data_IF_863182125542
#
_entry.id   IF_863182125542
#
_cell.length_a   1.000
_cell.length_b   1.000
_cell.length_c   1.000
_cell.angle_alpha   90.00
_cell.angle_beta   90.00
_cell.angle_gamma   90.00
#
_symmetry.space_group_name_H-M   'P 1'
#
loop_
_entity.id
_entity.type
_entity.pdbx_description
1 polymer ?
#
# COMPACT_ATOMS: atom_id res chain seq x y z
N UNK A 1 5.21 22.01 -2.41
CA UNK A 1 4.60 21.13 -1.80
C UNK A 1 5.52 19.71 -2.63
N UNK A 2 5.72 18.91 -2.46
CA UNK A 2 6.54 17.26 -3.38
C UNK A 2 5.69 16.23 -3.02
N UNK A 3 5.54 15.87 -4.01
CA UNK A 3 4.63 14.30 -4.29
C UNK A 3 5.66 13.15 -4.80
N UNK A 4 5.55 12.15 -4.63
CA UNK A 4 6.59 10.96 -4.21
C UNK A 4 5.14 9.60 -4.74
N UNK A 5 5.85 8.87 -5.52
CA UNK A 5 4.90 7.90 -6.13
C UNK A 5 6.01 6.69 -5.16
N UNK A 6 4.95 6.00 -4.90
CA UNK A 6 5.68 4.65 -4.06
C UNK A 6 5.06 3.64 -4.60
N UNK A 7 5.57 3.07 -6.14
CA UNK A 7 5.52 2.13 -6.65
C UNK A 7 5.59 0.87 -6.07
N UNK A 8 4.43 0.28 -5.23
CA UNK A 8 4.99 -0.89 -4.72
C UNK A 8 4.71 -2.54 -5.40
N UNK A 9 4.41 -2.29 -6.90
CA UNK A 9 4.38 -3.34 -7.44
C UNK A 9 3.34 -3.70 -8.45
N UNK A 10 3.46 -3.79 -10.12
CA UNK A 10 2.43 -4.69 -10.97
C UNK A 10 1.90 -5.94 -10.75
N UNK A 11 0.81 -6.18 -10.73
CA UNK A 11 -0.11 -7.62 -10.41
C UNK A 11 -0.84 -8.17 -10.93
N UNK A 12 -1.39 -8.94 -11.21
CA UNK A 12 -2.23 -10.31 -11.99
C UNK A 12 -3.72 -10.20 -10.80
N UNK A 13 -5.05 -10.08 -11.22
CA UNK A 13 -5.77 -10.39 -9.80
C UNK A 13 -6.93 -11.15 -10.51
N UNK A 14 -7.30 -12.10 -10.29
CA UNK A 14 -8.26 -13.15 -11.05
C UNK A 14 -9.66 -13.47 -9.86
N UNK A 15 -10.52 -13.72 -10.15
CA UNK A 15 -11.89 -14.48 -9.25
C UNK A 15 -11.58 -15.20 -8.08
N UNK A 16 -10.29 -15.67 -8.08
CA UNK A 16 -9.69 -15.40 -6.53
C UNK A 16 -9.30 -14.98 -5.79
N UNK A 17 -9.14 -13.89 -6.19
CA UNK A 17 -8.96 -12.36 -5.66
C UNK A 17 -7.48 -12.23 -4.73
N UNK A 18 -6.71 -13.08 -5.16
CA UNK A 18 -5.00 -12.76 -5.13
C UNK A 18 -4.49 -11.82 -6.18
N UNK A 19 -3.68 -11.48 -5.30
CA UNK A 19 -2.82 -10.27 -6.31
C UNK A 19 -1.55 -10.94 -6.60
N UNK A 20 -1.22 -11.47 -7.69
CA UNK A 20 0.11 -12.04 -8.41
C UNK A 20 1.28 -11.26 -8.67
N UNK A 21 2.35 -10.98 -8.36
CA UNK A 21 3.10 -10.09 -9.04
C UNK A 21 3.39 -10.40 -10.85
N UNK A 22 3.39 -9.53 -11.54
CA UNK A 22 3.30 -9.60 -13.01
C UNK A 22 4.39 -8.40 -13.57
N UNK A 23 5.60 -9.43 -14.32
CA UNK A 23 6.68 -8.74 -14.30
C UNK A 23 6.39 -8.79 -15.93
N UNK A 24 6.03 -7.25 -16.24
CA UNK A 24 6.08 -7.65 -18.40
C UNK A 24 6.85 -8.05 -19.19
N UNK A 25 8.53 -8.03 -18.63
CA UNK A 25 9.44 -8.39 -19.46
C UNK A 25 9.35 -10.11 -19.55
N UNK A 26 8.89 -10.38 -18.55
CA UNK A 26 9.20 -12.14 -18.69
C UNK A 26 7.47 -12.94 -18.64
N UNK A 27 6.43 -12.31 -18.05
CA UNK A 27 5.58 -12.61 -17.52
C UNK A 27 4.23 -12.38 -19.37
N UNK A 28 3.44 -13.36 -19.54
CA UNK A 28 2.74 -12.62 -20.71
C UNK A 28 1.15 -12.49 -20.34
N UNK A 29 0.50 -11.71 -21.15
CA UNK A 29 -1.06 -11.43 -20.12
C UNK A 29 -1.98 -12.85 -20.49
N UNK A 30 -1.55 -13.66 -22.09
CA UNK A 30 -2.20 -14.88 -22.28
C UNK A 30 -2.33 -15.73 -21.45
N UNK A 31 -1.07 -15.88 -20.61
CA UNK A 31 -0.99 -17.13 -19.78
C UNK A 31 -1.49 -16.90 -17.94
N UNK A 32 -2.62 -15.53 -18.39
CA UNK A 32 -3.32 -15.10 -16.93
C UNK A 32 -4.68 -14.95 -17.41
N UNK A 33 -5.19 -15.38 -17.99
CA UNK A 33 -6.81 -15.49 -18.50
C UNK A 33 -7.67 -14.94 -17.05
N UNK A 34 -8.73 -14.50 -17.74
CA UNK A 34 -9.52 -13.50 -16.85
C UNK A 34 -8.97 -12.87 -15.61
N UNK A 35 -7.71 -11.82 -15.85
CA UNK A 35 -7.55 -11.37 -14.65
C UNK A 35 -7.74 -10.49 -15.46
N UNK A 36 -7.49 -9.27 -14.31
CA UNK A 36 -7.25 -7.73 -14.20
C UNK A 36 -5.87 -7.54 -14.40
N UNK A 37 -4.99 -6.36 -14.82
CA UNK A 37 -3.98 -6.28 -14.60
C UNK A 37 -3.67 -4.76 -14.36
N UNK A 38 -2.85 -4.76 -12.70
CA UNK A 38 -2.88 -3.72 -12.07
C UNK A 38 -1.98 -2.99 -11.21
N UNK A 39 -1.45 -1.87 -11.42
CA UNK A 39 -0.65 -1.13 -10.07
C UNK A 39 -0.34 -0.44 -9.13
N UNK A 40 0.32 -1.06 -8.48
CA UNK A 40 -0.51 -0.86 -6.64
C UNK A 40 1.23 0.29 -6.27
N UNK A 41 0.02 1.31 -6.41
CA UNK A 41 1.43 2.72 -6.51
C UNK A 41 0.64 4.11 -5.22
N UNK A 42 1.43 3.79 -3.57
CA UNK A 42 0.85 5.02 -2.92
C UNK A 42 1.47 5.96 -3.25
N UNK A 43 1.32 6.93 -2.53
CA UNK A 43 1.76 8.79 -2.84
C UNK A 43 2.42 8.97 -1.67
N UNK A 44 3.26 9.43 -1.64
CA UNK A 44 3.44 10.65 -0.39
C UNK A 44 3.61 12.41 -0.58
N UNK A 45 3.36 12.61 0.33
CA UNK A 45 3.21 14.51 0.04
C UNK A 45 3.92 14.97 0.85
N UNK A 46 4.54 15.81 0.90
CA UNK A 46 5.82 16.53 1.46
C UNK A 46 5.12 18.09 1.43
N UNK A 47 4.20 18.28 2.49
CA UNK A 47 3.53 20.01 2.54
C UNK A 47 4.11 20.64 3.86
N UNK A 48 5.15 21.46 3.61
CA UNK A 48 5.56 22.23 4.59
C UNK A 48 6.51 21.09 5.74
N UNK A 49 5.70 21.25 6.73
CA UNK A 49 6.13 20.50 8.06
C UNK A 49 5.65 19.29 7.90
N UNK A 50 4.11 18.73 6.78
CA UNK A 50 3.79 17.63 7.14
C UNK A 50 4.05 16.88 6.12
N UNK A 51 4.13 15.11 6.10
CA UNK A 51 4.40 14.45 5.62
C UNK A 51 3.50 13.62 5.63
N UNK A 52 2.48 13.61 4.72
CA UNK A 52 1.02 13.00 4.36
C UNK A 52 1.44 11.41 3.64
N UNK A 53 0.69 10.89 3.63
CA UNK A 53 0.37 9.17 2.60
C UNK A 53 -0.51 9.14 2.18
N UNK A 54 -0.91 9.01 0.80
CA UNK A 54 -2.02 8.24 0.37
C UNK A 54 -2.04 6.90 -0.15
N UNK A 55 -3.09 6.15 0.83
CA UNK A 55 -3.12 4.30 0.53
C UNK A 55 -1.95 4.11 1.10
N UNK A 56 -2.51 2.36 1.50
CA UNK A 56 -1.15 2.21 1.63
C UNK A 56 -0.60 0.72 1.24
N UNK A 57 -1.18 0.32 -0.01
CA UNK A 57 -1.01 -0.63 -1.01
C UNK A 57 -1.35 -1.97 -0.72
N UNK A 58 -0.85 -3.31 -0.87
CA UNK A 58 -1.23 -4.49 -0.94
C UNK A 58 -0.41 -4.95 0.86
N UNK A 59 0.54 -4.21 1.16
CA UNK A 59 1.26 -4.89 2.14
C UNK A 59 1.80 -6.01 2.46
N UNK A 60 2.56 -6.00 0.81
CA UNK A 60 3.73 -7.03 0.74
C UNK A 60 5.02 -6.60 1.27
N UNK A 61 5.86 -7.49 1.64
CA UNK A 61 7.09 -7.06 2.30
C UNK A 61 8.86 -7.96 1.09
N UNK A 62 8.99 -6.94 0.99
CA UNK A 62 10.70 -7.37 0.62
C UNK A 62 11.36 -9.09 0.92
N UNK A 63 12.29 -9.46 0.26
CA UNK A 63 12.91 -10.90 1.12
C UNK A 63 13.43 -10.65 2.60
N UNK A 64 13.20 -9.67 2.89
CA UNK A 64 14.08 -9.82 4.43
C UNK A 64 13.16 -9.65 5.08
N UNK A 65 11.37 -9.22 4.54
CA UNK A 65 10.41 -9.19 5.50
C UNK A 65 10.03 -7.78 6.22
N UNK A 66 10.71 -6.75 5.07
CA UNK A 66 10.46 -5.57 5.06
C UNK A 66 9.27 -4.97 4.33
N UNK A 67 8.62 -4.00 5.23
CA UNK A 67 7.66 -3.88 4.12
C UNK A 67 7.76 -3.15 2.86
N UNK A 68 7.54 -3.02 1.41
CA UNK A 68 8.00 -2.78 0.42
C UNK A 68 7.78 -0.88 0.40
N UNK A 69 6.44 -0.58 1.30
CA UNK A 69 6.30 0.51 1.29
C UNK A 69 6.91 1.34 1.93
N UNK A 70 7.95 1.22 3.20
CA UNK A 70 8.35 1.48 4.27
C UNK A 70 9.67 1.24 3.53
N UNK A 71 9.98 0.28 2.45
CA UNK A 71 11.27 0.66 1.37
C UNK A 71 11.30 1.71 0.45
N UNK A 72 10.33 1.79 0.35
CA UNK A 72 10.09 3.16 -0.67
C UNK A 72 9.80 4.35 -0.22
N UNK A 73 9.54 4.50 1.31
CA UNK A 73 9.85 6.16 1.79
C UNK A 73 11.05 6.11 1.95
N UNK A 74 11.88 5.27 2.55
CA UNK A 74 13.12 5.56 2.80
C UNK A 74 14.12 6.15 1.84
N UNK A 75 13.83 4.95 0.53
CA UNK A 75 14.17 5.57 -0.81
C UNK A 75 13.81 7.00 -1.41
N UNK A 76 13.00 7.54 -1.01
CA UNK A 76 12.43 9.08 -1.34
C UNK A 76 12.82 9.47 0.10
N UNK A 77 13.36 9.38 0.95
CA UNK A 77 14.33 9.96 2.31
C UNK A 77 13.37 10.56 3.00
N UNK A 78 12.62 9.71 3.42
CA UNK A 78 11.87 10.02 4.91
C UNK A 78 11.95 8.28 5.32
N UNK A 79 11.70 8.62 6.53
CA UNK A 79 11.40 7.35 7.75
C UNK A 79 9.85 7.06 7.59
N UNK A 80 9.05 6.12 8.07
CA UNK A 80 7.94 5.46 8.12
C UNK A 80 7.33 6.38 8.98
N UNK A 81 8.42 6.07 10.74
CA UNK A 81 7.95 7.02 11.54
C UNK A 81 7.72 8.78 11.48
N UNK A 82 7.85 9.10 10.78
CA UNK A 82 7.49 10.49 9.95
C UNK A 82 6.65 10.92 9.13
N UNK A 83 5.79 10.01 9.07
CA UNK A 83 4.34 10.14 8.32
C UNK A 83 3.38 10.61 9.64
N UNK A 84 2.96 11.85 9.11
CA UNK A 84 1.55 12.66 9.75
C UNK A 84 0.57 11.88 9.81
N UNK A 85 0.14 11.56 8.58
CA UNK A 85 -1.50 11.45 8.28
C UNK A 85 -1.32 10.19 7.34
N UNK A 86 -2.09 9.43 7.16
CA UNK A 86 -2.69 8.65 6.58
C UNK A 86 -3.99 8.41 6.10
N UNK A 87 -4.29 9.05 4.76
CA UNK A 87 -5.16 9.04 3.89
C UNK A 87 -5.90 7.98 3.55
N UNK A 88 -6.96 7.42 3.43
CA UNK A 88 -7.32 6.72 2.63
C UNK A 88 -8.68 6.65 1.89
N UNK A 89 -8.34 6.28 0.57
CA UNK A 89 -9.11 6.97 -0.28
C UNK A 89 -10.31 5.82 -0.13
N UNK A 90 -10.15 4.65 -0.02
CA UNK A 90 -11.06 3.42 0.38
C UNK A 90 -10.56 2.31 0.48
N UNK A 91 -10.82 1.46 1.40
CA UNK A 91 -10.62 0.20 2.27
C UNK A 91 -10.49 -1.28 1.50
N UNK A 92 -9.96 -1.00 0.24
CA UNK A 92 -10.13 -2.50 -0.69
C UNK A 92 -8.52 -2.67 -0.58
N UNK A 93 -8.49 -3.98 -0.31
CA UNK A 93 -6.72 -4.82 -0.18
C UNK A 93 -5.81 -3.52 -0.84
N UNK A 94 -5.91 -3.59 -1.88
CA UNK A 94 -5.09 -2.83 -2.79
C UNK A 94 -4.43 -1.94 -2.18
N UNK A 95 -5.23 -0.63 -1.38
CA UNK A 95 -4.83 0.30 -0.92
C UNK A 95 -4.68 0.02 0.69
N UNK A 96 -5.61 -0.52 0.97
CA UNK A 96 -5.44 -0.62 2.82
C UNK A 96 -4.56 -1.91 3.38
N UNK A 97 -4.28 -2.67 2.14
CA UNK A 97 -3.32 -3.91 2.88
C UNK A 97 -1.95 -3.57 4.04
N UNK A 98 -1.53 -2.32 3.29
CA UNK A 98 -0.13 -1.67 4.38
C UNK A 98 -0.94 -1.14 6.03
N UNK A 99 -1.68 -0.86 6.14
CA UNK A 99 -2.01 -0.42 7.19
C UNK A 99 -1.90 -0.95 8.48
N UNK A 100 -1.70 -2.28 8.48
CA UNK A 100 -0.81 -3.05 9.91
C UNK A 100 0.34 -3.86 8.84
N UNK A 101 1.23 -4.48 9.48
CA UNK A 101 2.29 -5.43 8.87
C UNK A 101 1.90 -6.32 10.53
N UNK A 102 3.26 -7.84 9.88
CA UNK A 102 3.22 -8.48 11.14
C UNK A 102 4.75 -8.26 11.41
N UNK A 103 5.17 -7.99 12.48
CA UNK A 103 6.78 -7.71 13.27
C UNK A 103 6.84 -8.83 14.30
N UNK A 104 7.73 -9.55 14.27
CA UNK A 104 8.02 -10.77 15.15
C UNK A 104 6.84 -11.60 15.79
N UNK A 105 5.75 -12.04 15.01
CA UNK A 105 4.67 -12.54 15.04
C UNK A 105 3.37 -11.87 15.41
N UNK A 106 3.43 -10.14 15.48
CA UNK A 106 2.15 -9.22 16.11
C UNK A 106 2.26 -8.66 15.23
N UNK A 107 0.88 -8.27 15.00
CA UNK A 107 0.35 -7.35 14.20
C UNK A 107 0.57 -5.95 14.81
N UNK A 108 1.30 -5.13 13.84
CA UNK A 108 1.45 -3.67 14.22
C UNK A 108 1.03 -2.55 13.08
N UNK A 109 0.65 -1.88 13.99
CA UNK A 109 0.76 -0.34 12.67
C UNK A 109 1.80 -0.33 11.72
N UNK A 110 1.68 -0.11 10.44
CA UNK A 110 2.90 0.08 9.97
C UNK A 110 2.86 2.27 10.11
N UNK A 111 2.50 2.48 10.18
CA UNK A 111 2.42 4.01 10.36
C UNK A 111 2.55 4.28 12.17
N UNK A 112 3.21 4.37 12.82
CA UNK A 112 3.07 4.50 14.90
C UNK A 112 2.52 5.40 14.85
N UNK A 113 3.05 6.58 14.03
CA UNK A 113 2.54 8.00 14.43
C UNK A 113 1.96 9.08 14.27
N UNK A 114 1.30 7.92 12.70
CA UNK A 114 0.62 8.83 12.32
C UNK A 114 -0.92 8.71 12.70
N UNK A 115 -1.47 9.68 12.37
CA UNK A 115 -3.14 9.46 12.65
C UNK A 115 -4.11 9.56 11.21
N UNK A 116 -4.82 8.19 10.95
CA UNK A 116 -5.01 7.39 10.02
C UNK A 116 -6.59 7.94 9.92
N UNK A 117 -6.45 8.49 8.48
CA UNK A 117 -8.31 9.17 8.06
C UNK A 117 -8.67 8.61 6.97
N UNK A 118 -10.24 7.89 7.57
CA UNK A 118 -11.22 6.84 6.78
C UNK A 118 -12.48 7.81 6.92
N UNK A 119 -12.64 7.75 5.36
CA UNK A 119 -14.22 8.61 5.33
C UNK A 119 -15.44 7.46 6.39
N UNK A 120 -16.52 8.22 6.76
CA UNK A 120 -17.04 7.20 7.85
C UNK A 120 -17.87 6.27 7.10
N UNK A 121 -18.36 6.99 5.29
CA UNK A 121 -18.89 5.90 4.85
C UNK A 121 -18.12 4.48 4.21
N UNK A 122 -16.88 4.59 3.90
CA UNK A 122 -15.64 3.57 3.84
C UNK A 122 -15.89 2.73 5.05
N UNK A 123 -15.61 2.95 6.06
CA UNK A 123 -15.81 2.51 7.65
C UNK A 123 -16.73 1.46 7.84
N UNK A 124 -17.93 2.04 7.55
CA UNK A 124 -19.10 1.99 7.71
C UNK A 124 -19.36 0.00 7.02
N UNK A 125 -19.10 0.48 5.46
CA UNK A 125 -19.19 -0.45 4.52
C UNK A 125 -18.32 -1.74 4.54
N UNK A 126 -16.84 -1.41 5.43
CA UNK A 126 -15.92 -2.28 5.06
C UNK A 126 -16.63 -3.11 6.59
N UNK A 127 -17.26 -2.97 7.62
CA UNK A 127 -17.94 -3.20 8.66
C UNK A 127 -19.28 -4.02 8.45
N UNK A 128 -19.34 -4.06 7.34
CA UNK A 128 -21.16 -3.87 7.85
C UNK A 128 -21.60 -5.39 6.76
N UNK A 129 -20.35 -6.64 6.25
CA UNK A 129 -20.67 -7.63 5.80
C UNK A 129 -20.19 -8.70 6.88
#
# INVERSE_FOLDING_TARGET
MQVFTLFEGSYSVNATKKFIPFNPEVDQVKDRPASLFIHVQPFLIKMGKLLLLLDTGLGYSNENGTLILHENIRKAGFEPEEVDYVLMSHLHYDHSGGMVHQLNGEMELSFPHATYVVQQGEWETAFST
#
